data_IF_116304169667
#
_entry.id   IF_116304169667
#
_cell.length_a   1.000
_cell.length_b   1.000
_cell.length_c   1.000
_cell.angle_alpha   90.00
_cell.angle_beta   90.00
_cell.angle_gamma   90.00
#
_symmetry.space_group_name_H-M   'P 1'
#
loop_
_entity.id
_entity.type
_entity.pdbx_description
1 polymer ?
#
# COMPACT_ATOMS: atom_id res chain seq x y z
N UNK A 1 -0.30 -10.25 -18.25
CA UNK A 1 1.33 -10.34 -17.33
C UNK A 1 1.41 -9.78 -15.99
N UNK A 2 1.62 -9.81 -15.28
CA UNK A 2 1.87 -9.43 -13.57
C UNK A 2 2.77 -8.66 -13.16
N UNK A 3 2.99 -7.22 -13.10
CA UNK A 3 4.52 -6.60 -13.07
C UNK A 3 3.71 -6.21 -11.10
N UNK A 4 5.23 -6.58 -10.97
CA UNK A 4 5.75 -6.41 -9.11
C UNK A 4 6.27 -5.05 -8.88
N UNK A 5 6.39 -4.09 -7.94
CA UNK A 5 7.07 -3.35 -7.33
C UNK A 5 7.24 -3.64 -6.08
N UNK A 6 8.24 -3.26 -5.35
CA UNK A 6 8.19 -3.31 -3.88
C UNK A 6 8.75 -1.59 -3.78
N UNK A 7 8.31 -1.44 -2.66
CA UNK A 7 8.02 -0.25 -1.50
C UNK A 7 8.70 -0.65 0.17
N UNK A 8 8.61 0.54 0.72
CA UNK A 8 9.38 0.40 2.20
C UNK A 8 8.52 1.56 2.52
N UNK A 9 8.32 1.07 3.93
CA UNK A 9 7.96 2.77 4.94
C UNK A 9 8.36 2.72 6.88
N UNK A 10 8.50 3.11 7.19
CA UNK A 10 8.95 2.65 8.84
C UNK A 10 7.57 3.42 9.65
N UNK A 11 7.12 3.01 10.04
CA UNK A 11 5.44 3.61 11.31
C UNK A 11 5.57 2.90 12.16
N UNK A 12 5.25 4.13 13.40
CA UNK A 12 5.11 3.55 14.33
C UNK A 12 2.92 2.79 14.69
N UNK A 13 2.61 1.47 15.36
CA UNK A 13 1.32 1.29 15.73
C UNK A 13 1.08 0.54 17.19
N UNK A 14 0.22 0.43 17.66
CA UNK A 14 -0.95 -0.40 18.62
C UNK A 14 -2.43 -0.46 18.21
N UNK A 15 -1.63 -2.46 18.75
CA UNK A 15 -3.37 -2.96 18.03
C UNK A 15 -4.47 -2.56 19.69
N UNK A 16 -5.48 -1.85 20.15
CA UNK A 16 -6.29 -1.19 20.99
C UNK A 16 -7.05 -2.18 21.36
N UNK A 17 -7.53 -3.06 20.42
CA UNK A 17 -8.49 -4.48 20.67
C UNK A 17 -7.25 -5.94 20.74
N UNK A 18 -6.39 -6.04 21.30
CA UNK A 18 -5.81 -7.27 20.98
C UNK A 18 -5.21 -7.62 22.60
N UNK A 19 -4.52 -9.14 22.89
CA UNK A 19 -4.66 -9.60 24.25
C UNK A 19 -3.12 -9.75 23.68
N UNK A 20 -2.19 -8.83 23.97
CA UNK A 20 -0.63 -9.34 23.51
C UNK A 20 0.37 -8.44 23.24
N UNK A 21 1.29 -8.51 22.90
CA UNK A 21 2.97 -7.64 23.30
C UNK A 21 2.57 -6.43 22.13
N UNK A 22 1.73 -6.79 20.96
CA UNK A 22 1.00 -5.69 19.95
C UNK A 22 0.33 -4.83 20.33
N UNK A 23 -0.48 -4.39 21.70
CA UNK A 23 -0.92 -3.79 22.50
C UNK A 23 -0.21 -2.64 22.99
N UNK A 24 1.17 -3.13 23.16
CA UNK A 24 1.99 -1.66 23.46
C UNK A 24 2.61 -0.67 22.01
N UNK A 25 2.73 0.11 22.27
CA UNK A 25 3.54 1.28 20.96
C UNK A 25 4.67 0.23 20.39
N UNK A 26 4.77 -0.06 19.53
CA UNK A 26 5.70 -0.31 18.74
C UNK A 26 5.85 0.04 17.44
N UNK A 27 7.08 -0.43 16.35
CA UNK A 27 6.96 0.00 15.43
C UNK A 27 7.88 -1.09 14.17
N UNK A 28 7.38 -1.18 13.10
CA UNK A 28 8.42 -1.62 11.94
C UNK A 28 8.60 -1.22 10.82
N UNK A 29 9.58 -1.63 10.32
CA UNK A 29 9.62 -1.64 8.65
C UNK A 29 8.82 -2.41 7.89
N UNK A 30 8.03 -1.66 7.35
CA UNK A 30 6.58 -2.17 6.41
C UNK A 30 7.31 -2.70 5.00
N UNK A 31 7.40 -3.52 4.76
CA UNK A 31 7.21 -4.10 2.99
C UNK A 31 5.97 -4.04 2.40
N UNK A 32 5.51 -2.98 1.24
CA UNK A 32 4.59 -2.85 0.35
C UNK A 32 4.83 -3.31 -0.83
N UNK A 33 4.18 -4.82 -1.36
CA UNK A 33 4.45 -5.06 -2.51
C UNK A 33 2.66 -4.82 -3.30
N UNK A 34 2.88 -3.81 -4.39
CA UNK A 34 1.66 -3.96 -5.18
C UNK A 34 2.38 -4.54 -6.52
N UNK A 35 1.40 -5.59 -7.04
CA UNK A 35 1.19 -6.51 -8.19
C UNK A 35 -0.15 -5.68 -9.00
N UNK A 36 0.62 -5.58 -9.90
CA UNK A 36 -0.66 -4.99 -11.36
C UNK A 36 -0.25 -6.44 -12.40
N UNK A 37 -1.65 -6.72 -13.01
CA UNK A 37 -2.09 -8.04 -13.98
C UNK A 37 -2.36 -6.90 -14.93
N UNK A 38 -2.10 -7.10 -16.12
CA UNK A 38 -2.46 -6.43 -17.71
C UNK A 38 -1.70 -7.06 -19.05
N UNK A 39 -1.89 -6.23 -19.65
CA UNK A 39 -1.54 -6.17 -20.95
C UNK A 39 -0.46 -5.58 -21.16
N UNK A 40 0.49 -4.98 -21.93
CA UNK A 40 1.34 -3.89 -22.82
C UNK A 40 -0.01 -3.20 -23.52
N UNK A 41 0.16 -2.21 -23.47
CA UNK A 41 -0.30 -1.05 -24.63
C UNK A 41 0.78 -0.88 -24.97
N UNK A 42 -0.12 0.16 -25.71
CA UNK A 42 1.08 0.64 -27.50
C UNK A 42 2.40 1.16 -27.35
N UNK A 43 3.11 1.61 -25.87
CA UNK A 43 4.14 1.43 -25.53
C UNK A 43 4.94 0.30 -24.98
N UNK A 44 4.18 -0.95 -25.02
CA UNK A 44 4.79 -2.39 -24.56
C UNK A 44 5.11 -2.27 -22.99
N UNK A 45 4.16 -1.60 -22.47
CA UNK A 45 4.29 -1.39 -20.85
C UNK A 45 2.54 -1.56 -20.49
N UNK A 46 2.96 -2.31 -19.24
CA UNK A 46 1.32 -2.66 -18.53
C UNK A 46 1.04 -1.06 -17.67
N UNK A 47 1.99 -0.16 -16.97
CA UNK A 47 2.34 0.99 -16.35
C UNK A 47 3.76 1.14 -16.23
N UNK A 48 3.91 2.15 -16.71
CA UNK A 48 5.11 3.38 -16.18
C UNK A 48 5.40 3.50 -14.53
N UNK A 49 6.90 2.72 -14.71
CA UNK A 49 7.37 2.90 -12.61
C UNK A 49 7.36 3.74 -12.21
N UNK A 50 7.99 4.89 -13.32
CA UNK A 50 7.64 6.38 -12.86
C UNK A 50 5.99 6.80 -12.17
N UNK A 51 5.42 6.85 -12.95
CA UNK A 51 4.22 6.68 -12.54
C UNK A 51 3.79 6.17 -11.22
N UNK A 52 3.64 4.70 -11.32
CA UNK A 52 3.45 3.85 -10.20
C UNK A 52 4.35 4.33 -8.92
N UNK A 53 5.32 4.67 -9.03
CA UNK A 53 6.06 5.35 -7.95
C UNK A 53 5.52 6.69 -6.94
N UNK A 54 5.00 7.46 -8.16
CA UNK A 54 4.39 8.66 -8.00
C UNK A 54 2.92 8.35 -7.05
N UNK A 55 2.27 7.57 -7.69
CA UNK A 55 0.98 7.31 -7.08
C UNK A 55 1.02 6.78 -5.99
N UNK A 56 1.93 5.92 -5.63
CA UNK A 56 2.23 4.91 -4.35
C UNK A 56 2.36 6.18 -3.06
N UNK A 57 3.72 6.79 -3.36
CA UNK A 57 4.26 7.86 -2.61
C UNK A 57 3.04 8.84 -2.28
N UNK A 58 2.74 9.76 -3.29
CA UNK A 58 1.44 10.43 -2.62
C UNK A 58 0.28 10.26 -1.99
N UNK A 59 -0.04 8.93 -2.22
CA UNK A 59 -1.71 8.55 -1.66
C UNK A 59 -0.92 7.44 -0.87
N UNK A 60 0.09 6.81 -0.27
CA UNK A 60 0.15 5.68 0.60
C UNK A 60 2.04 6.29 1.35
N UNK A 61 2.70 6.07 0.48
CA UNK A 61 4.15 6.53 1.29
C UNK A 61 4.07 7.82 2.46
N UNK A 62 3.85 9.25 1.65
CA UNK A 62 4.04 10.46 2.39
C UNK A 62 2.84 10.01 3.44
N UNK A 63 1.90 9.48 3.60
CA UNK A 63 1.08 9.09 4.61
C UNK A 63 1.54 8.75 6.00
N UNK A 64 2.31 7.37 5.27
CA UNK A 64 2.23 6.59 6.16
C UNK A 64 4.02 6.13 6.96
N UNK A 65 4.95 6.69 6.20
CA UNK A 65 6.05 6.65 6.50
C UNK A 65 6.58 8.03 7.57
N UNK A 66 7.15 7.29 8.82
CA UNK A 66 7.14 8.11 9.79
C UNK A 66 6.23 8.82 10.90
N UNK A 67 4.98 7.98 10.59
CA UNK A 67 3.44 7.93 11.07
C UNK A 67 3.49 7.29 12.36
N UNK A 68 2.06 8.17 13.00
CA UNK A 68 1.53 7.05 14.14
C UNK A 68 0.79 6.66 13.37
N UNK A 69 0.12 5.27 12.78
CA UNK A 69 -0.74 4.97 12.12
C UNK A 69 -2.23 4.73 12.85
N UNK A 70 -2.19 4.30 13.62
CA UNK A 70 -3.57 4.70 14.95
C UNK A 70 -4.37 6.17 14.31
N UNK A 71 -3.63 7.32 14.26
CA UNK A 71 -4.10 8.43 13.71
C UNK A 71 -4.89 8.34 12.55
N UNK A 72 -4.51 7.14 12.16
CA UNK A 72 -5.43 7.36 10.62
C UNK A 72 -6.65 5.96 10.46
N UNK A 73 -5.60 4.98 11.32
CA UNK A 73 -6.15 3.49 11.22
C UNK A 73 -6.72 3.03 12.75
N UNK A 74 -7.84 2.91 13.22
CA UNK A 74 -8.18 2.79 14.90
C UNK A 74 -7.65 1.03 15.40
N UNK A 75 -7.60 0.50 14.26
CA UNK A 75 -7.22 -0.85 14.71
C UNK A 75 -6.36 -1.24 13.70
N UNK A 76 -4.86 -0.58 13.68
CA UNK A 76 -4.05 -0.50 12.30
C UNK A 76 -3.25 -2.05 12.17
N UNK A 77 -4.12 -3.33 12.17
CA UNK A 77 -3.59 -5.13 12.10
C UNK A 77 -2.71 -4.19 10.21
N UNK A 78 -1.84 -5.67 10.00
CA UNK A 78 -1.60 -5.73 8.84
C UNK A 78 -2.65 -5.67 8.10
N UNK A 79 -4.23 -6.37 7.74
CA UNK A 79 -4.99 -6.37 7.10
C UNK A 79 -5.78 -5.12 6.79
N UNK A 80 -5.73 -4.32 8.18
CA UNK A 80 -6.55 -2.96 7.82
C UNK A 80 -6.06 -2.29 7.02
N UNK A 81 -4.60 -1.89 7.47
CA UNK A 81 -3.67 -1.13 6.51
C UNK A 81 -3.38 -1.60 5.14
N UNK A 82 -3.29 -3.03 4.55
CA UNK A 82 -3.77 -3.30 3.37
C UNK A 82 -4.76 -2.80 2.76
N UNK A 83 -6.17 -3.06 3.64
CA UNK A 83 -7.36 -2.49 2.91
C UNK A 83 -7.56 -1.21 2.50
N UNK A 84 -6.91 -0.26 3.55
CA UNK A 84 -6.43 0.85 3.70
C UNK A 84 -5.87 1.30 2.45
N UNK A 85 -4.42 1.39 2.20
CA UNK A 85 -3.76 1.20 1.20
C UNK A 85 -4.31 0.81 -0.29
N UNK A 86 -5.28 -0.31 -0.42
CA UNK A 86 -5.96 -0.50 -1.71
C UNK A 86 -6.98 0.36 -2.15
N UNK A 87 -7.92 1.20 -0.77
CA UNK A 87 -8.70 2.08 -1.18
C UNK A 87 -8.58 3.23 -1.75
N UNK A 88 -6.87 3.38 -1.06
CA UNK A 88 -5.78 4.91 -1.74
C UNK A 88 -5.58 4.66 -3.19
N UNK A 89 -5.11 3.49 -3.41
CA UNK A 89 -4.72 3.09 -4.68
C UNK A 89 -5.54 2.98 -5.80
N UNK A 90 -6.86 2.07 -5.16
CA UNK A 90 -7.67 1.28 -6.49
C UNK A 90 -8.10 2.07 -7.90
N UNK A 91 -8.78 3.22 -7.50
CA UNK A 91 -9.32 4.09 -8.57
C UNK A 91 -8.24 4.22 -9.10
N UNK A 92 -7.04 5.07 -8.43
CA UNK A 92 -5.85 5.72 -8.87
C UNK A 92 -5.09 4.92 -10.28
N UNK A 93 -5.14 3.46 -9.90
CA UNK A 93 -4.77 2.32 -10.49
C UNK A 93 -5.46 2.35 -11.55
N UNK A 94 -6.72 2.41 -11.59
CA UNK A 94 -7.75 2.04 -12.22
C UNK A 94 -7.09 2.20 -14.38
N UNK A 95 -7.03 1.13 -15.33
CA UNK A 95 -7.04 1.56 -16.79
C UNK A 95 -7.68 0.58 -17.30
N UNK A 96 -7.85 0.84 -18.49
CA UNK A 96 -8.38 -0.49 -19.57
C UNK A 96 -7.28 -1.84 -20.02
N UNK A 97 -6.25 -1.65 -19.70
CA UNK A 97 -5.47 -2.16 -20.21
C UNK A 97 -4.84 -3.24 -18.74
N UNK A 98 -5.65 -2.93 -18.15
CA UNK A 98 -5.24 -3.66 -16.61
C UNK A 98 -6.87 -4.40 -15.62
N UNK A 99 -5.86 -5.72 -15.33
CA UNK A 99 -6.63 -6.47 -14.73
C UNK A 99 -6.71 -6.41 -13.11
N UNK A 100 -7.33 -6.09 -12.56
CA UNK A 100 -7.49 -5.89 -10.84
C UNK A 100 -8.30 -7.42 -10.23
N UNK A 101 -7.34 -8.27 -9.74
CA UNK A 101 -7.87 -9.16 -8.97
C UNK A 101 -8.29 -8.76 -7.77
N UNK A 102 -9.98 -8.65 -7.18
CA UNK A 102 -9.95 -8.99 -6.26
C UNK A 102 -9.35 -9.91 -5.01
#
# INVERSE_FOLDING_TARGET
>A
MILIKKFKFDAAHNLIHYHGKCERLHGHTYGLVIKISGEPDKEDMVIDFTELKAIVKENVLDILDHAYINDIIEQPTAENIAVWIWNKLYTKLKRDNCSYMK
#
